data_IF_205055461078
#
_entry.id   IF_205055461078
#
_cell.length_a   1.000
_cell.length_b   1.000
_cell.length_c   1.000
_cell.angle_alpha   90.00
_cell.angle_beta   90.00
_cell.angle_gamma   90.00
#
_symmetry.space_group_name_H-M   'P 1'
#
loop_
_entity.id
_entity.type
_entity.pdbx_description
1 polymer ?
#
# COMPACT_ATOMS: atom_id res chain seq x y z
N UNK A 1 40.85 -0.55 23.08
CA UNK A 1 40.39 -0.78 24.73
C UNK A 1 40.80 -2.29 25.62
N UNK A 2 41.85 -2.30 25.92
CA UNK A 2 42.23 -3.29 26.98
C UNK A 2 41.22 -3.34 28.20
N UNK A 3 40.53 -4.45 28.60
CA UNK A 3 39.94 -4.94 30.17
C UNK A 3 38.56 -5.17 30.01
N UNK A 4 37.36 -5.18 28.72
CA UNK A 4 35.90 -6.04 28.42
C UNK A 4 36.44 -7.61 28.94
N UNK A 5 35.76 -8.30 29.43
CA UNK A 5 35.42 -9.47 29.57
C UNK A 5 34.01 -9.97 29.59
N UNK A 6 32.96 -9.47 29.50
CA UNK A 6 31.65 -10.05 28.96
C UNK A 6 30.84 -8.70 28.96
N UNK A 7 29.98 -8.52 27.59
CA UNK A 7 28.94 -7.67 27.57
C UNK A 7 27.97 -8.63 27.73
N UNK A 8 27.05 -7.58 28.57
CA UNK A 8 25.27 -8.29 28.66
C UNK A 8 24.58 -7.35 28.34
N UNK A 9 23.92 -7.16 27.23
CA UNK A 9 23.06 -6.09 27.21
C UNK A 9 21.50 -6.55 27.12
N UNK A 10 21.09 -6.26 28.36
CA UNK A 10 19.43 -6.49 28.57
C UNK A 10 18.60 -5.13 27.83
N UNK A 11 18.76 -5.05 26.31
CA UNK A 11 17.61 -4.05 25.86
C UNK A 11 16.42 -4.57 25.48
N UNK A 12 15.39 -4.22 26.89
CA UNK A 12 13.91 -4.27 26.44
C UNK A 12 13.57 -2.70 25.62
N UNK A 13 13.12 -3.48 24.39
CA UNK A 13 12.19 -2.45 24.02
C UNK A 13 11.03 -2.39 23.62
N UNK A 14 9.96 -1.53 24.73
CA UNK A 14 9.12 -1.59 25.09
C UNK A 14 8.27 -0.48 24.49
N UNK A 15 7.28 -0.56 23.39
CA UNK A 15 6.21 0.11 22.74
C UNK A 15 5.42 -0.07 22.87
N UNK A 16 4.85 -0.10 24.27
CA UNK A 16 3.54 -0.31 24.96
C UNK A 16 3.23 0.97 24.59
N UNK A 17 3.24 2.14 23.75
CA UNK A 17 2.04 2.91 23.73
C UNK A 17 1.03 2.23 22.85
N UNK A 18 -0.42 2.92 22.97
CA UNK A 18 -1.62 2.64 21.95
C UNK A 18 -1.40 2.60 20.79
N UNK A 19 -1.22 1.33 19.56
CA UNK A 19 -1.47 1.29 18.61
C UNK A 19 -2.14 2.27 18.00
N UNK A 20 -1.42 3.29 17.41
CA UNK A 20 -2.25 4.40 16.04
C UNK A 20 -2.69 3.51 15.18
N UNK A 21 -3.89 4.21 14.53
CA UNK A 21 -4.04 3.87 12.90
C UNK A 21 -3.30 4.78 12.15
N UNK A 22 -2.66 5.81 12.90
CA UNK A 22 -1.15 6.31 11.97
C UNK A 22 -0.36 5.38 11.79
N UNK A 23 0.48 4.99 12.96
CA UNK A 23 1.06 3.84 13.45
C UNK A 23 1.23 2.43 12.88
N UNK A 24 0.29 2.35 12.47
CA UNK A 24 0.00 0.55 11.35
C UNK A 24 -0.06 0.83 10.19
N UNK A 25 -0.57 2.32 9.97
CA UNK A 25 -0.62 2.67 8.09
C UNK A 25 1.12 2.83 7.61
N UNK A 26 2.31 3.45 8.76
CA UNK A 26 3.42 3.84 8.47
C UNK A 26 4.25 2.38 8.67
N UNK A 27 4.09 1.75 9.65
CA UNK A 27 4.93 0.30 9.33
C UNK A 27 4.40 -0.30 8.41
N UNK A 28 3.15 -0.06 7.79
CA UNK A 28 2.75 -1.70 6.65
C UNK A 28 3.12 -0.78 5.40
N UNK A 29 3.67 0.29 5.34
CA UNK A 29 4.22 1.08 4.29
C UNK A 29 5.85 1.09 4.25
N UNK A 30 6.34 1.16 5.52
CA UNK A 30 7.64 0.49 5.37
C UNK A 30 8.05 -0.77 5.18
N UNK A 31 7.45 -1.71 5.59
CA UNK A 31 7.58 -3.28 4.98
C UNK A 31 7.40 -3.44 3.54
N UNK A 32 6.21 -2.78 3.24
CA UNK A 32 6.49 -2.88 1.73
C UNK A 32 7.55 -1.96 1.15
N UNK A 33 7.67 -1.06 1.78
CA UNK A 33 9.17 -0.52 0.45
C UNK A 33 10.55 -1.06 1.30
N UNK A 34 10.32 -2.35 2.65
CA UNK A 34 11.83 -2.90 2.42
C UNK A 34 12.03 -4.42 1.41
N UNK A 35 10.64 -4.74 0.95
CA UNK A 35 10.57 -5.94 0.09
C UNK A 35 11.19 -5.46 -1.36
N UNK A 36 12.34 -5.95 -1.92
CA UNK A 36 12.50 -5.36 -2.95
C UNK A 36 11.51 -5.62 -4.15
N UNK A 37 10.80 -6.70 -3.81
CA UNK A 37 10.17 -7.63 -5.11
C UNK A 37 8.75 -7.18 -4.93
N UNK A 38 8.16 -5.73 -4.25
CA UNK A 38 7.17 -5.04 -4.17
C UNK A 38 7.51 -3.57 -4.46
N UNK A 39 6.77 -2.76 -5.84
CA UNK A 39 7.35 -1.26 -6.32
C UNK A 39 5.89 -0.88 -5.55
N UNK A 40 6.70 0.39 -4.62
CA UNK A 40 5.65 1.20 -3.62
C UNK A 40 5.00 2.18 -4.98
N UNK A 41 5.02 2.33 -6.18
CA UNK A 41 4.21 3.12 -6.93
C UNK A 41 3.04 2.58 -7.52
N UNK A 42 3.41 1.04 -7.45
CA UNK A 42 2.24 -0.21 -7.63
C UNK A 42 1.12 -0.09 -6.87
N UNK A 43 1.67 -0.62 -5.53
CA UNK A 43 0.52 -1.17 -4.65
C UNK A 43 1.30 0.01 -3.23
N UNK A 44 -0.13 0.36 -3.01
CA UNK A 44 0.03 1.13 -1.33
C UNK A 44 -0.68 0.11 -0.53
N UNK A 45 -0.41 0.90 0.77
CA UNK A 45 -0.80 0.07 2.31
C UNK A 45 -1.69 1.26 2.75
N UNK A 46 -3.00 1.13 3.66
CA UNK A 46 -3.43 2.03 4.24
C UNK A 46 -4.04 1.74 5.36
N UNK A 47 -4.14 1.86 6.53
CA UNK A 47 -5.02 0.96 7.61
C UNK A 47 -6.30 1.70 8.03
N UNK A 48 -6.90 0.90 8.31
CA UNK A 48 -8.79 1.46 8.54
C UNK A 48 -9.04 0.87 9.87
N UNK A 49 -9.91 1.60 10.61
CA UNK A 49 -10.91 1.23 11.59
C UNK A 49 -9.75 0.92 12.70
N UNK A 50 -8.58 1.11 13.01
CA UNK A 50 -8.20 1.32 14.30
C UNK A 50 -8.04 -0.39 15.23
N UNK A 51 -8.10 -1.00 14.35
CA UNK A 51 -8.12 -2.66 14.78
C UNK A 51 -6.91 -3.76 14.39
N UNK A 52 -5.77 -2.78 13.37
CA UNK A 52 -4.84 -3.46 12.77
C UNK A 52 -5.20 -3.94 11.44
N UNK A 53 -6.46 -3.67 10.84
CA UNK A 53 -6.55 -4.42 9.29
C UNK A 53 -6.11 -2.95 8.48
N UNK A 54 -5.35 -3.33 7.67
CA UNK A 54 -5.00 -2.79 6.50
C UNK A 54 -5.32 -3.45 5.18
N UNK A 55 -6.09 -2.58 4.41
CA UNK A 55 -6.12 -2.63 2.67
C UNK A 55 -4.60 -1.99 1.78
N UNK A 56 -4.75 -2.54 1.05
CA UNK A 56 -3.89 -2.85 -0.21
C UNK A 56 -4.31 -2.34 -1.39
N UNK A 57 -3.67 -1.79 -1.77
CA UNK A 57 -4.68 -0.72 -2.80
C UNK A 57 -3.40 -0.46 -4.31
N UNK A 58 -4.22 -0.14 -5.32
CA UNK A 58 -3.05 -0.41 -6.72
C UNK A 58 -2.94 -1.10 -7.30
N UNK A 59 -2.43 -1.14 -8.54
CA UNK A 59 -2.29 -2.09 -9.43
C UNK A 59 -0.92 -2.73 -9.85
N UNK A 60 -1.11 -4.05 -10.37
CA UNK A 60 -0.18 -4.83 -10.64
C UNK A 60 -0.84 -6.06 -11.56
N UNK A 61 0.41 -6.67 -12.78
CA UNK A 61 -0.16 -7.53 -13.45
C UNK A 61 0.80 -8.82 -13.09
N UNK A 62 1.91 -8.63 -11.90
CA UNK A 62 2.93 -9.64 -11.40
C UNK A 62 2.18 -10.35 -10.10
N UNK A 63 2.18 -11.53 -10.30
CA UNK A 63 1.38 -12.41 -9.27
C UNK A 63 2.61 -12.35 -7.93
N UNK A 64 3.40 -12.20 -8.43
CA UNK A 64 4.74 -12.40 -7.42
C UNK A 64 5.08 -10.94 -6.31
N UNK A 65 4.38 -10.27 -7.26
CA UNK A 65 4.10 -8.82 -6.91
C UNK A 65 3.44 -8.31 -5.52
N UNK A 66 2.09 -9.07 -6.19
CA UNK A 66 1.20 -9.25 -5.22
C UNK A 66 1.16 -9.55 -3.93
N UNK A 67 1.84 -11.46 -3.87
CA UNK A 67 2.20 -11.86 -3.36
C UNK A 67 2.74 -11.05 -2.21
N UNK A 68 3.96 -10.76 -2.55
CA UNK A 68 5.05 -10.17 -1.83
C UNK A 68 4.40 -8.95 -1.17
N UNK A 69 3.54 -8.57 -1.35
CA UNK A 69 2.57 -6.83 -0.53
C UNK A 69 2.07 -7.92 -0.07
N UNK A 70 1.35 -8.46 -0.10
CA UNK A 70 0.23 -9.74 1.28
C UNK A 70 1.21 -9.56 2.59
N UNK A 71 2.19 -10.13 1.95
CA UNK A 71 3.34 -11.15 2.51
C UNK A 71 3.72 -9.42 3.72
N UNK A 72 4.70 -8.86 2.89
CA UNK A 72 5.08 -7.52 3.90
C UNK A 72 4.01 -6.79 5.17
N UNK A 73 3.06 -6.62 4.37
CA UNK A 73 2.29 -5.63 4.98
C UNK A 73 1.63 -6.88 6.18
N UNK A 74 1.56 -8.36 6.12
CA UNK A 74 0.81 -9.01 7.19
C UNK A 74 2.18 -9.10 8.19
N UNK A 75 3.42 -8.61 7.81
CA UNK A 75 4.30 -8.73 8.90
C UNK A 75 4.46 -7.31 9.65
N UNK A 76 3.80 -6.33 9.10
CA UNK A 76 4.09 -4.94 10.06
C UNK A 76 3.46 -5.01 11.12
N UNK A 77 3.86 -4.15 12.36
CA UNK A 77 3.75 -4.69 13.26
C UNK A 77 2.41 -3.39 13.27
N UNK A 78 1.26 -4.09 14.41
CA UNK A 78 0.25 -3.60 14.46
C UNK A 78 -0.69 -4.50 13.71
N UNK A 79 -0.19 -4.66 12.61
CA UNK A 79 -1.13 -5.44 11.71
C UNK A 79 -1.63 -6.78 12.09
N UNK A 80 -3.67 -6.87 12.33
CA UNK A 80 -3.90 -8.02 12.40
C UNK A 80 -5.10 -8.80 11.04
N UNK A 81 -5.26 -8.27 9.95
CA UNK A 81 -5.69 -8.57 8.83
C UNK A 81 -5.49 -7.46 7.84
N UNK A 82 -5.25 -8.25 6.42
CA UNK A 82 -5.11 -7.71 5.36
C UNK A 82 -6.04 -7.93 4.26
N UNK A 83 -6.38 -6.65 3.68
CA UNK A 83 -7.86 -6.73 2.58
C UNK A 83 -6.69 -6.48 1.81
N UNK A 84 -7.08 -7.21 0.53
CA UNK A 84 -6.33 -7.15 -0.93
C UNK A 84 -7.87 -6.30 -1.41
N UNK A 85 -7.19 -5.16 -2.24
CA UNK A 85 -7.88 -4.74 -3.03
C UNK A 85 -6.89 -4.17 -3.89
N UNK A 86 -5.78 -4.66 -4.74
CA UNK A 86 -5.27 -4.41 -5.64
C UNK A 86 -5.53 -5.12 -6.85
N UNK A 87 -5.83 -4.18 -8.14
CA UNK A 87 -6.35 -4.76 -9.07
C UNK A 87 -5.08 -5.35 -9.81
N UNK A 88 -5.66 -6.74 -10.51
CA UNK A 88 -4.87 -7.54 -11.48
C UNK A 88 -5.14 -7.48 -12.68
N UNK A 89 -4.75 -7.62 -14.02
CA UNK A 89 -5.05 -7.97 -15.08
C UNK A 89 -5.36 -6.19 -16.31
N UNK A 90 -5.57 -6.53 -17.14
CA UNK A 90 -5.79 -5.34 -18.27
C UNK A 90 -7.29 -4.60 -17.27
N UNK A 91 -6.99 -3.36 -17.28
CA UNK A 91 -8.40 -2.93 -17.46
C UNK A 91 -9.29 -3.07 -18.70
N UNK A 92 -10.30 -3.39 -18.19
CA UNK A 92 -11.19 -3.84 -19.24
C UNK A 92 -11.46 -2.45 -19.31
N UNK A 93 -11.04 -1.94 -20.52
CA UNK A 93 -12.09 -0.37 -20.88
C UNK A 93 -12.95 -0.56 -21.68
N UNK A 94 -14.01 0.09 -21.02
CA UNK A 94 -15.81 0.14 -21.36
C UNK A 94 -15.95 0.27 -22.42
N UNK A 95 -16.11 0.39 -23.27
CA UNK A 95 -16.71 0.75 -24.61
C UNK A 95 -17.18 2.23 -24.36
N UNK A 96 -18.07 2.53 -23.41
CA UNK A 96 -18.29 3.86 -22.70
C UNK A 96 -16.98 5.22 -22.34
N UNK A 97 -16.21 4.25 -21.90
CA UNK A 97 -14.83 5.05 -21.84
C UNK A 97 -14.12 5.13 -22.91
N UNK A 98 -13.97 4.74 -23.93
CA UNK A 98 -13.45 5.23 -25.25
C UNK A 98 -14.35 5.86 -25.86
N UNK A 99 -15.65 5.75 -26.03
CA UNK A 99 -16.21 7.02 -26.30
C UNK A 99 -16.26 8.41 -25.58
N UNK A 100 -16.08 8.50 -24.30
CA UNK A 100 -15.90 9.73 -23.80
C UNK A 100 -14.43 10.26 -24.34
N UNK A 101 -13.47 9.65 -24.53
CA UNK A 101 -12.19 10.06 -25.04
C UNK A 101 -11.90 10.91 -26.19
N UNK A 102 -13.02 10.29 -27.02
CA UNK A 102 -13.02 10.86 -28.77
C UNK A 102 -13.96 12.36 -28.85
N UNK A 103 -15.01 12.76 -28.53
CA UNK A 103 -15.57 13.65 -28.61
C UNK A 103 -15.76 14.88 -27.92
N UNK A 104 -14.87 15.72 -28.74
CA UNK A 104 -14.26 17.18 -28.42
C UNK A 104 -15.67 17.90 -29.34
N UNK A 105 -17.10 18.16 -28.44
CA UNK A 105 -18.22 18.14 -29.23
C UNK A 105 -18.55 20.00 -28.86
N UNK A 106 -17.71 20.62 -27.90
CA UNK A 106 -18.18 21.58 -27.42
C UNK A 106 -18.00 23.33 -28.01
N UNK A 107 -17.16 23.22 -29.24
CA UNK A 107 -17.34 24.19 -30.08
C UNK A 107 -17.80 24.17 -31.16
N UNK A 108 -19.25 24.54 -31.74
CA UNK A 108 -19.36 25.13 -32.93
C UNK A 108 -21.09 24.90 -33.30
N UNK A 109 -21.95 25.88 -32.50
CA UNK A 109 -23.63 25.96 -32.74
C UNK A 109 -23.47 27.23 -31.31
N UNK A 110 -23.54 28.40 -31.77
CA UNK A 110 -24.67 29.30 -31.28
C UNK A 110 -24.18 30.67 -31.87
N UNK A 111 -24.07 30.81 -32.98
CA UNK A 111 -24.33 32.39 -33.48
C UNK A 111 -25.59 32.63 -33.76
N UNK A 112 -26.03 33.29 -32.76
CA UNK A 112 -27.65 34.23 -33.37
C UNK A 112 -27.72 35.27 -34.35
N UNK A 113 -28.41 34.91 -35.44
CA UNK A 113 -28.89 36.21 -36.46
C UNK A 113 -29.16 37.20 -36.10
#
# INVERSE_FOLDING_TARGET
>A
IPGVKTVASAVSISTDGAIKTQDVTMEAQEELQLDKRVDPYHIGAESIGGHGTVVLRGRTDDPEELEAAIRSASQARGVTRVLNQVKTGPEEMTLEDIFHSQVNNDQLNNRPE
#
